data_IF_455834693910
#
_entry.id   IF_455834693910
#
_cell.length_a   1.000
_cell.length_b   1.000
_cell.length_c   1.000
_cell.angle_alpha   90.00
_cell.angle_beta   90.00
_cell.angle_gamma   90.00
#
_symmetry.space_group_name_H-M   'P 1'
#
loop_
_entity.id
_entity.type
_entity.pdbx_description
1 polymer ?
#
# COMPACT_ATOMS: atom_id res chain seq x y z
N UNK A 1 -13.97 20.50 17.56
CA UNK A 1 -15.01 19.94 17.70
C UNK A 1 -16.14 19.45 16.94
N UNK A 2 -16.02 19.75 15.39
CA UNK A 2 -17.07 18.80 14.87
C UNK A 2 -16.57 17.70 14.66
N UNK A 3 -15.69 16.95 14.97
CA UNK A 3 -15.41 15.12 15.04
C UNK A 3 -16.24 14.58 16.11
N UNK A 4 -16.77 15.14 17.22
CA UNK A 4 -17.79 14.56 17.68
C UNK A 4 -19.11 15.00 17.51
N UNK A 5 -19.10 15.61 16.31
CA UNK A 5 -21.13 15.46 15.83
C UNK A 5 -20.60 14.40 14.97
N UNK A 6 -20.01 14.34 14.12
CA UNK A 6 -20.45 12.72 13.37
C UNK A 6 -20.95 11.39 14.02
N UNK A 7 -21.43 10.90 13.13
CA UNK A 7 -22.14 9.86 13.59
C UNK A 7 -21.34 8.64 14.61
N UNK A 8 -21.71 8.22 15.20
CA UNK A 8 -21.18 6.63 16.11
C UNK A 8 -20.07 6.24 15.18
N UNK A 9 -21.04 5.59 13.87
CA UNK A 9 -20.45 4.31 12.47
C UNK A 9 -19.10 5.09 12.60
N UNK A 10 -19.24 6.48 12.14
CA UNK A 10 -18.18 7.58 11.08
C UNK A 10 -16.85 7.31 12.14
N UNK A 11 -17.08 7.54 13.30
CA UNK A 11 -16.05 7.60 14.70
C UNK A 11 -15.49 6.31 14.89
N UNK A 12 -16.19 5.50 15.45
CA UNK A 12 -15.72 3.41 15.24
C UNK A 12 -14.89 3.74 13.70
N UNK A 13 -15.06 4.65 12.71
CA UNK A 13 -14.93 3.64 11.58
C UNK A 13 -13.03 4.70 11.62
N UNK A 14 -13.36 5.74 11.36
CA UNK A 14 -12.35 6.48 11.72
C UNK A 14 -10.59 6.21 13.03
N UNK A 15 -11.52 5.67 14.06
CA UNK A 15 -10.32 5.50 15.26
C UNK A 15 -10.09 4.23 15.38
N UNK A 16 -11.02 2.95 14.86
CA UNK A 16 -10.67 2.14 15.32
C UNK A 16 -9.63 1.42 13.75
N UNK A 17 -10.28 1.57 12.70
CA UNK A 17 -9.48 1.70 11.38
C UNK A 17 -7.80 2.27 11.46
N UNK A 18 -7.65 3.83 12.03
CA UNK A 18 -6.42 4.16 12.70
C UNK A 18 -5.09 2.87 13.63
N UNK A 19 -6.07 2.69 14.72
CA UNK A 19 -5.42 1.92 15.51
C UNK A 19 -5.40 0.97 14.49
N UNK A 20 -6.04 0.01 13.88
CA UNK A 20 -5.47 -1.29 12.95
C UNK A 20 -4.39 -1.17 12.07
N UNK A 21 -4.45 0.07 11.25
CA UNK A 21 -3.62 0.48 10.65
C UNK A 21 -2.03 0.93 10.80
N UNK A 22 -2.09 1.70 12.11
CA UNK A 22 -0.52 1.78 13.33
C UNK A 22 0.12 0.64 12.60
N UNK A 23 -0.90 -0.94 13.31
CA UNK A 23 -0.04 -2.07 13.49
C UNK A 23 0.22 -2.43 12.57
N UNK A 24 -0.62 -2.91 11.13
CA UNK A 24 -0.26 -3.67 10.17
C UNK A 24 0.61 -2.42 9.40
N UNK A 25 0.89 -1.36 9.79
CA UNK A 25 2.68 -0.55 9.40
C UNK A 25 3.57 -1.00 9.95
N UNK A 26 3.57 -1.45 11.33
CA UNK A 26 4.52 -1.87 12.07
C UNK A 26 4.99 -3.34 11.84
N UNK A 27 4.21 -3.68 10.86
CA UNK A 27 4.48 -5.58 11.23
C UNK A 27 4.58 -5.74 9.57
N UNK A 28 3.64 -5.52 8.38
CA UNK A 28 3.76 -5.66 6.90
C UNK A 28 4.97 -5.79 6.09
N UNK A 29 5.42 -4.10 6.38
CA UNK A 29 6.22 -4.14 5.62
C UNK A 29 8.00 -4.54 5.90
N UNK A 30 8.14 -4.94 7.34
CA UNK A 30 8.76 -5.69 7.81
C UNK A 30 9.12 -7.19 7.49
N UNK A 31 7.84 -8.08 6.62
CA UNK A 31 8.06 -9.37 6.84
C UNK A 31 9.17 -9.66 5.44
N UNK A 32 9.42 -8.89 4.66
CA UNK A 32 10.56 -9.47 3.36
C UNK A 32 11.83 -9.99 4.08
N UNK A 33 11.96 -8.69 5.61
CA UNK A 33 13.41 -8.65 6.29
C UNK A 33 13.29 -10.29 6.84
N UNK A 34 11.84 -10.04 7.37
CA UNK A 34 12.04 -11.40 8.84
C UNK A 34 12.20 -12.46 7.87
N UNK A 35 11.18 -13.10 6.23
CA UNK A 35 11.42 -14.09 5.62
C UNK A 35 13.10 -13.97 5.52
N UNK A 36 13.36 -13.34 4.73
CA UNK A 36 14.99 -13.08 4.22
C UNK A 36 16.37 -13.29 5.14
N UNK A 37 16.09 -13.21 6.44
CA UNK A 37 16.38 -13.51 7.59
C UNK A 37 16.53 -15.19 7.90
N UNK A 38 15.37 -15.48 7.76
CA UNK A 38 15.18 -16.74 8.72
C UNK A 38 15.08 -17.84 7.41
N UNK A 39 15.08 -17.83 6.24
CA UNK A 39 15.37 -18.08 4.39
C UNK A 39 15.93 -18.08 3.88
N UNK A 40 15.96 -17.41 2.76
CA UNK A 40 16.51 -16.64 1.78
C UNK A 40 16.05 -15.64 1.00
N UNK A 41 16.41 -14.90 0.23
CA UNK A 41 15.72 -13.43 -0.57
C UNK A 41 14.97 -14.15 -1.30
N UNK A 42 15.09 -15.14 -2.01
CA UNK A 42 14.63 -15.39 -3.01
C UNK A 42 13.14 -16.33 -2.36
N UNK A 43 13.44 -16.54 -1.23
CA UNK A 43 12.42 -17.61 -0.31
C UNK A 43 10.90 -16.65 0.17
N UNK A 44 11.96 -15.16 0.36
CA UNK A 44 10.74 -14.05 0.97
C UNK A 44 10.27 -13.46 -0.18
N UNK A 45 10.68 -13.27 -0.92
CA UNK A 45 9.94 -13.16 -2.45
C UNK A 45 8.95 -14.09 -3.11
N UNK A 46 9.40 -15.41 -3.20
CA UNK A 46 8.04 -16.18 -2.96
C UNK A 46 7.04 -15.83 -2.54
N UNK A 47 7.15 -15.86 -1.08
CA UNK A 47 6.23 -15.59 -0.10
C UNK A 47 5.44 -14.75 0.12
N UNK A 48 6.07 -13.85 -0.42
CA UNK A 48 5.21 -11.92 -0.87
C UNK A 48 4.99 -12.51 -2.40
N UNK A 49 5.16 -12.90 -2.77
CA UNK A 49 4.56 -12.89 -4.71
C UNK A 49 3.20 -13.83 -4.31
N UNK A 50 3.34 -14.84 -3.21
CA UNK A 50 2.10 -15.38 -3.80
C UNK A 50 1.05 -15.08 -2.89
N UNK A 51 1.34 -14.47 -1.14
CA UNK A 51 0.31 -13.52 -0.89
C UNK A 51 0.04 -12.63 -1.27
N UNK A 52 0.26 -11.36 -2.47
CA UNK A 52 0.07 -10.67 -3.18
C UNK A 52 -1.02 -11.31 -3.93
N UNK A 53 -0.49 -12.41 -4.80
CA UNK A 53 -1.80 -13.14 -6.11
C UNK A 53 -2.83 -13.62 -5.13
N UNK A 54 -2.55 -14.01 -4.18
CA UNK A 54 -3.90 -14.18 -2.82
C UNK A 54 -4.59 -13.05 -2.74
N UNK A 55 -3.68 -12.16 -2.33
CA UNK A 55 -4.75 -10.87 -2.14
C UNK A 55 -5.47 -10.36 -3.31
N UNK A 56 -4.93 -10.03 -4.48
CA UNK A 56 -5.78 -9.91 -6.01
C UNK A 56 -6.72 -10.69 -6.20
N UNK A 57 -6.59 -12.06 -6.03
CA UNK A 57 -7.59 -13.49 -6.22
C UNK A 57 -8.72 -13.34 -5.09
N UNK A 58 -8.49 -12.83 -4.13
CA UNK A 58 -9.36 -12.73 -2.85
C UNK A 58 -10.01 -11.73 -2.86
N UNK A 59 -9.57 -10.21 -3.14
CA UNK A 59 -10.32 -9.01 -2.74
C UNK A 59 -11.65 -8.75 -3.72
N UNK A 60 -11.61 -9.87 -4.87
CA UNK A 60 -12.69 -10.10 -6.53
C UNK A 60 -13.62 -10.72 -5.48
N UNK A 61 -13.37 -11.88 -4.71
CA UNK A 61 -14.40 -12.30 -3.97
C UNK A 61 -14.91 -11.63 -2.47
N UNK A 62 -14.12 -10.84 -1.80
CA UNK A 62 -14.57 -10.10 -1.16
C UNK A 62 -15.26 -9.01 -1.63
N UNK A 63 -15.08 -8.29 -2.62
CA UNK A 63 -15.99 -7.09 -2.90
C UNK A 63 -17.41 -7.91 -3.54
N UNK A 64 -17.25 -9.35 -4.05
CA UNK A 64 -19.17 -9.72 -4.30
C UNK A 64 -19.77 -10.68 -3.08
N UNK A 65 -18.78 -10.30 -1.79
CA UNK A 65 -19.37 -10.94 -0.95
C UNK A 65 -19.85 -9.71 0.21
N UNK A 66 -19.23 -8.24 -0.12
CA UNK A 66 -19.99 -6.94 0.65
C UNK A 66 -21.18 -6.65 -0.49
N UNK A 67 -21.25 -7.19 -1.81
CA UNK A 67 -22.53 -6.73 -2.36
C UNK A 67 -23.90 -7.84 -2.13
N UNK A 68 -23.58 -9.08 -1.65
CA UNK A 68 -24.37 -9.78 -1.50
C UNK A 68 -25.06 -10.63 0.26
N UNK A 69 -23.58 -10.51 0.68
CA UNK A 69 -23.82 -10.67 2.43
C UNK A 69 -24.00 -9.50 3.36
N UNK A 70 -24.37 -9.54 4.57
CA UNK A 70 -24.89 -8.64 6.23
C UNK A 70 -22.91 -8.16 6.09
N UNK A 71 -23.17 -7.03 5.84
CA UNK A 71 -21.38 -6.35 5.80
C UNK A 71 -20.61 -6.81 7.18
N UNK A 72 -22.07 -5.85 7.98
CA UNK A 72 -21.55 -6.05 9.40
C UNK A 72 -20.86 -7.40 9.83
N UNK A 73 -21.70 -8.50 9.57
CA UNK A 73 -21.41 -9.71 9.72
C UNK A 73 -20.12 -10.18 9.02
N UNK A 74 -19.96 -9.76 7.83
CA UNK A 74 -18.48 -10.25 6.82
C UNK A 74 -17.36 -9.44 7.78
N UNK A 75 -17.43 -8.29 7.93
CA UNK A 75 -16.43 -7.68 9.12
C UNK A 75 -16.11 -7.71 10.31
N UNK A 76 -16.95 -8.57 11.06
CA UNK A 76 -17.17 -9.37 12.12
C UNK A 76 -16.06 -10.45 12.04
N UNK A 77 -16.39 -11.29 11.29
CA UNK A 77 -15.84 -12.26 10.93
C UNK A 77 -14.72 -12.41 10.58
N UNK A 78 -14.12 -11.89 9.28
CA UNK A 78 -13.25 -11.38 8.71
C UNK A 78 -11.97 -10.42 9.61
N UNK A 79 -12.69 -9.62 10.72
CA UNK A 79 -11.65 -9.05 11.07
C UNK A 79 -10.71 -10.01 12.77
N UNK A 80 -12.31 -10.86 13.17
CA UNK A 80 -11.84 -11.97 13.91
C UNK A 80 -10.86 -12.74 13.77
N UNK A 81 -11.03 -13.46 12.23
CA UNK A 81 -10.18 -14.29 11.72
C UNK A 81 -8.43 -14.00 11.62
N UNK A 82 -8.31 -12.64 11.09
CA UNK A 82 -7.27 -12.01 10.54
C UNK A 82 -6.59 -11.51 12.01
N UNK A 83 -7.35 -11.00 13.24
CA UNK A 83 -6.91 -10.76 14.77
C UNK A 83 -6.78 -12.46 15.45
N UNK A 84 -7.33 -13.11 14.59
CA UNK A 84 -6.80 -14.54 15.57
C UNK A 84 -5.12 -14.99 14.58
N UNK A 85 -5.06 -14.71 12.99
CA UNK A 85 -3.85 -15.13 12.46
C UNK A 85 -2.85 -14.27 12.96
N UNK A 86 -2.99 -12.75 13.28
CA UNK A 86 -1.71 -12.29 13.32
C UNK A 86 -1.24 -12.74 15.13
N UNK A 87 -2.55 -13.15 16.48
CA UNK A 87 -1.91 -13.58 17.30
C UNK A 87 -1.28 -15.50 16.92
N UNK A 88 -1.47 -15.84 16.43
CA UNK A 88 -0.93 -17.71 15.85
C UNK A 88 0.43 -16.83 15.16
N UNK A 89 0.49 -15.86 14.34
CA UNK A 89 2.08 -15.59 13.52
C UNK A 89 3.13 -14.98 14.93
N UNK A 90 2.31 -14.52 15.74
CA UNK A 90 3.15 -14.17 17.16
C UNK A 90 3.32 -14.73 18.16
N UNK A 91 2.89 -15.68 17.77
CA UNK A 91 3.04 -16.96 19.36
C UNK A 91 4.40 -17.89 18.49
N UNK A 92 4.38 -18.30 16.88
CA UNK A 92 4.89 -18.83 16.56
C UNK A 92 6.53 -18.46 16.06
N UNK A 93 6.30 -16.81 15.93
CA UNK A 93 7.79 -16.06 15.81
C UNK A 93 8.64 -16.03 17.06
N UNK A 94 7.64 -16.28 18.63
CA UNK A 94 8.81 -16.85 19.92
C UNK A 94 8.76 -17.94 20.10
N UNK A 95 8.40 -19.24 19.59
CA UNK A 95 8.34 -20.39 20.05
C UNK A 95 9.75 -20.33 19.06
N UNK A 96 10.79 -21.09 19.67
CA UNK A 96 12.44 -21.47 19.65
C UNK A 96 12.15 -23.07 18.79
N UNK A 97 11.37 -23.10 17.55
CA UNK A 97 11.15 -24.60 16.75
C UNK A 97 11.50 -24.67 15.42
N UNK A 98 12.08 -25.23 14.47
CA UNK A 98 13.16 -25.48 13.42
C UNK A 98 12.17 -25.20 12.65
N UNK A 99 10.39 -25.73 12.40
CA UNK A 99 9.45 -25.53 12.02
C UNK A 99 8.65 -24.70 12.11
N UNK A 100 8.74 -23.64 13.35
CA UNK A 100 7.70 -22.75 13.22
C UNK A 100 7.46 -21.92 12.42
N UNK A 101 8.66 -21.56 11.64
CA UNK A 101 9.00 -20.50 10.41
C UNK A 101 7.37 -20.84 9.19
N UNK A 102 7.51 -22.03 8.95
CA UNK A 102 6.25 -22.81 8.27
C UNK A 102 5.27 -22.53 8.49
N UNK A 103 4.56 -22.38 10.21
CA UNK A 103 3.01 -21.82 10.48
C UNK A 103 3.31 -20.27 10.18
N UNK A 104 4.38 -19.72 10.99
CA UNK A 104 4.38 -18.41 10.49
C UNK A 104 3.90 -17.54 9.19
N UNK A 105 4.82 -18.62 7.85
CA UNK A 105 4.29 -18.77 6.26
C UNK A 105 2.46 -18.52 6.07
N UNK A 106 2.38 -19.89 7.04
CA UNK A 106 0.93 -20.52 6.54
C UNK A 106 0.10 -19.59 7.04
N UNK A 107 0.13 -18.30 8.75
CA UNK A 107 -1.19 -17.65 8.89
C UNK A 107 -0.41 -16.61 8.31
N UNK A 108 0.55 -15.93 8.14
CA UNK A 108 0.76 -14.73 7.30
C UNK A 108 0.14 -14.89 5.85
N UNK A 109 -0.29 -16.03 5.12
CA UNK A 109 -0.39 -16.34 3.51
C UNK A 109 -2.66 -16.18 4.46
N UNK A 110 -2.91 -16.63 5.45
CA UNK A 110 -4.36 -16.63 5.85
C UNK A 110 -4.46 -15.39 5.97
N UNK A 111 -3.86 -14.94 6.93
CA UNK A 111 -3.66 -13.50 6.93
C UNK A 111 -3.96 -12.22 6.14
N UNK A 112 -3.29 -12.44 4.98
CA UNK A 112 -3.52 -11.74 4.01
C UNK A 112 -4.72 -11.77 2.81
N UNK A 113 -5.18 -13.39 3.07
CA UNK A 113 -6.68 -13.62 2.32
C UNK A 113 -7.63 -12.87 3.05
N UNK A 114 -7.81 -12.82 4.51
CA UNK A 114 -8.81 -12.53 5.44
C UNK A 114 -8.82 -11.07 5.23
N UNK A 115 -7.85 -10.48 5.81
CA UNK A 115 -7.84 -9.20 5.58
C UNK A 115 -8.13 -8.25 3.92
N UNK A 116 -8.12 -8.85 2.83
CA UNK A 116 -8.81 -8.46 1.80
C UNK A 116 -10.72 -8.70 1.39
N UNK A 117 -10.77 -10.06 2.09
CA UNK A 117 -12.43 -10.34 2.14
C UNK A 117 -13.28 -9.39 2.67
N UNK A 118 -12.87 -8.85 4.16
CA UNK A 118 -13.36 -8.05 4.88
C UNK A 118 -13.55 -6.63 4.31
N UNK A 119 -12.36 -6.34 3.86
CA UNK A 119 -11.77 -4.98 3.66
C UNK A 119 -13.44 -4.05 2.93
N UNK A 120 -13.30 -4.43 1.69
CA UNK A 120 -14.66 -3.88 0.75
C UNK A 120 -16.09 -3.87 2.20
N UNK A 121 -16.24 -4.67 2.89
CA UNK A 121 -17.22 -4.98 3.63
C UNK A 121 -17.19 -2.97 4.66
N UNK A 122 -15.90 -2.94 4.99
CA UNK A 122 -15.53 -1.97 5.66
C UNK A 122 -15.39 -0.85 5.09
N UNK A 123 -15.66 -0.43 3.48
CA UNK A 123 -15.71 0.73 3.14
C UNK A 123 -17.12 1.33 2.36
N UNK A 124 -17.76 -0.37 2.62
CA UNK A 124 -19.37 0.26 1.83
C UNK A 124 -20.09 0.59 3.43
N UNK A 125 -19.79 -0.01 4.64
CA UNK A 125 -20.32 1.02 5.77
C UNK A 125 -19.95 2.22 6.25
N UNK A 126 -18.74 2.60 5.39
CA UNK A 126 -18.49 3.67 5.53
C UNK A 126 -19.52 4.74 4.64
N UNK A 127 -19.73 4.37 3.61
CA UNK A 127 -20.72 4.91 2.30
C UNK A 127 -22.01 4.98 3.03
N UNK A 128 -22.34 4.41 3.27
CA UNK A 128 -23.74 3.86 3.57
C UNK A 128 -24.27 5.07 4.81
N UNK A 129 -23.22 5.82 5.57
CA UNK A 129 -24.05 6.38 6.88
C UNK A 129 -22.97 7.80 6.46
N UNK A 130 -22.50 7.90 5.15
CA UNK A 130 -21.71 9.04 4.99
C UNK A 130 -22.78 10.18 4.38
N UNK A 131 -23.08 11.22 4.49
CA UNK A 131 -24.20 12.48 3.45
C UNK A 131 -23.09 13.20 2.72
N UNK A 132 -23.68 13.67 1.14
CA UNK A 132 -23.00 14.82 0.58
C UNK A 132 -21.76 15.86 1.10
N UNK A 133 -22.95 16.17 2.18
CA UNK A 133 -22.22 17.50 3.49
C UNK A 133 -21.55 17.13 4.28
N UNK A 134 -20.88 15.96 4.52
CA UNK A 134 -20.38 15.62 5.68
C UNK A 134 -18.92 14.69 4.67
N UNK A 135 -19.43 13.93 3.34
CA UNK A 135 -18.31 13.45 2.69
C UNK A 135 -17.35 13.86 2.84
N UNK A 136 -16.78 15.11 2.06
CA UNK A 136 -15.58 15.46 2.01
C UNK A 136 -14.75 15.84 3.18
N UNK A 137 -15.23 16.07 4.39
CA UNK A 137 -14.87 16.03 5.85
C UNK A 137 -13.93 14.63 6.40
N UNK A 138 -15.66 13.81 6.45
CA UNK A 138 -14.88 12.44 7.24
C UNK A 138 -13.83 11.63 5.55
N UNK A 139 -14.14 11.92 4.54
CA UNK A 139 -12.55 11.91 4.30
C UNK A 139 -11.00 12.28 4.05
N UNK A 140 -11.21 13.29 4.03
CA UNK A 140 -10.35 14.25 5.12
C UNK A 140 -9.70 13.86 5.96
N UNK A 141 -10.58 13.66 6.87
CA UNK A 141 -9.87 12.79 8.30
C UNK A 141 -9.22 12.00 7.81
N UNK A 142 -9.95 11.15 7.40
CA UNK A 142 -9.71 9.57 6.84
C UNK A 142 -8.24 9.66 6.41
N UNK A 143 -7.66 10.74 5.27
CA UNK A 143 -6.49 11.06 4.73
C UNK A 143 -5.35 11.30 5.64
N UNK A 144 -5.91 11.77 6.54
CA UNK A 144 -4.97 12.58 7.39
C UNK A 144 -4.25 11.31 8.50
N UNK A 145 -5.34 10.70 9.03
CA UNK A 145 -5.38 9.03 9.75
C UNK A 145 -4.50 8.27 9.45
N UNK A 146 -4.63 8.36 7.94
CA UNK A 146 -3.73 7.07 6.70
C UNK A 146 -2.35 7.64 7.29
N UNK A 147 -2.11 8.88 6.48
CA UNK A 147 -1.02 9.58 6.96
C UNK A 147 -0.22 9.02 8.16
N UNK A 148 -0.90 9.62 9.13
CA UNK A 148 -0.22 9.52 10.59
C UNK A 148 -0.23 8.04 10.73
N UNK A 149 -0.97 7.45 10.59
CA UNK A 149 -0.79 5.51 11.03
C UNK A 149 0.05 5.15 10.15
N UNK A 150 0.71 5.46 9.38
CA UNK A 150 1.83 5.11 8.34
C UNK A 150 2.94 5.91 9.08
N UNK A 151 3.02 6.94 9.36
CA UNK A 151 4.31 7.13 10.14
C UNK A 151 4.78 7.04 11.30
N UNK A 152 3.63 6.54 11.89
CA UNK A 152 3.61 6.10 13.87
C UNK A 152 4.12 4.57 13.48
N UNK A 153 3.36 3.78 12.31
CA UNK A 153 3.63 2.41 12.90
C UNK A 153 4.79 1.73 11.96
N UNK A 154 4.71 2.40 10.72
CA UNK A 154 6.45 1.95 10.52
C UNK A 154 7.77 2.43 11.24
N UNK A 155 7.64 4.03 11.94
CA UNK A 155 8.23 3.88 12.69
C UNK A 155 8.51 2.89 13.94
N UNK A 156 7.60 2.79 14.96
CA UNK A 156 7.22 1.26 15.50
C UNK A 156 7.89 0.41 15.10
N UNK A 157 7.42 -0.07 13.93
CA UNK A 157 7.95 -1.37 13.22
C UNK A 157 9.71 -1.12 12.72
N UNK A 158 10.19 -0.36 12.22
CA UNK A 158 11.58 -0.05 11.99
C UNK A 158 12.50 0.04 13.51
N UNK A 159 11.97 0.41 14.24
CA UNK A 159 12.64 0.98 15.93
C UNK A 159 12.91 -0.64 16.91
N UNK A 160 11.50 -1.46 17.12
CA UNK A 160 11.22 -2.66 17.70
C UNK A 160 10.96 -4.03 16.82
N UNK A 161 11.07 -3.98 15.75
CA UNK A 161 10.82 -5.19 15.30
C UNK A 161 11.53 -6.28 15.23
N UNK A 162 12.92 -6.02 14.64
CA UNK A 162 13.53 -7.04 14.91
C UNK A 162 14.07 -7.38 16.29
N UNK A 163 14.09 -6.83 17.22
CA UNK A 163 14.06 -7.29 18.78
C UNK A 163 12.90 -8.10 19.18
N UNK A 164 11.40 -7.31 18.56
CA UNK A 164 9.80 -7.94 19.32
C UNK A 164 9.29 -8.05 18.26
N UNK A 165 9.88 -8.45 17.18
CA UNK A 165 8.53 -8.86 16.29
C UNK A 165 7.57 -9.63 16.53
N UNK A 166 7.88 -10.95 17.43
CA UNK A 166 6.62 -11.55 17.54
C UNK A 166 5.41 -10.86 18.62
N UNK A 167 5.98 -10.06 19.72
CA UNK A 167 5.33 -9.36 20.65
C UNK A 167 4.35 -8.07 20.07
N UNK A 168 5.36 -7.64 18.45
CA UNK A 168 4.21 -6.66 17.81
C UNK A 168 3.02 -7.40 17.53
N UNK A 169 3.18 -8.64 17.05
CA UNK A 169 1.72 -9.26 16.31
C UNK A 169 1.22 -9.77 17.59
N UNK A 170 1.37 -10.19 18.54
CA UNK A 170 1.01 -10.49 19.29
C UNK A 170 -0.12 -9.57 19.41
N UNK A 171 0.64 -8.01 20.13
CA UNK A 171 -0.32 -6.68 20.45
C UNK A 171 -1.18 -6.42 18.90
N UNK A 172 -1.05 -6.48 17.92
CA UNK A 172 -1.36 -6.11 17.06
C UNK A 172 -2.84 -7.43 16.41
N UNK A 173 -2.69 -8.62 17.19
CA UNK A 173 -4.11 -9.17 17.05
C UNK A 173 -4.58 -9.03 17.86
N UNK A 174 -4.63 -8.95 19.21
CA UNK A 174 -5.29 -8.27 20.12
C UNK A 174 -6.08 -7.55 20.03
N UNK A 175 -5.12 -6.19 19.93
CA UNK A 175 -5.99 -4.96 19.69
C UNK A 175 -6.83 -5.48 18.18
N UNK A 176 -6.86 -6.17 17.13
CA UNK A 176 -7.69 -5.86 16.04
C UNK A 176 -8.84 -6.98 16.56
N UNK A 177 -8.89 -7.68 17.28
CA UNK A 177 -9.82 -8.52 18.56
C UNK A 177 -10.81 -7.56 19.20
N UNK A 178 -10.21 -6.72 20.06
CA UNK A 178 -10.67 -5.59 20.84
C UNK A 178 -11.38 -4.85 19.72
N UNK A 179 -10.81 -4.06 18.70
CA UNK A 179 -11.79 -3.63 17.52
C UNK A 179 -13.01 -4.06 17.14
N UNK A 180 -12.72 -5.21 17.00
CA UNK A 180 -13.56 -6.45 16.17
C UNK A 180 -15.12 -6.40 17.36
N UNK A 181 -14.92 -6.66 18.61
CA UNK A 181 -15.47 -6.92 19.51
C UNK A 181 -15.94 -5.22 19.67
N UNK A 182 -15.32 -3.78 19.73
CA UNK A 182 -15.78 -2.83 19.60
C UNK A 182 -17.33 -2.79 18.54
N UNK A 183 -16.72 -2.80 17.61
CA UNK A 183 -17.38 -3.47 15.87
C UNK A 183 -18.70 -3.89 16.58
N UNK A 184 -18.87 -4.96 16.78
CA UNK A 184 -19.61 -5.93 16.96
C UNK A 184 -21.12 -5.40 18.10
N UNK A 185 -20.20 -4.85 18.60
CA UNK A 185 -21.32 -4.08 19.95
C UNK A 185 -21.69 -2.63 19.58
N UNK A 186 -20.70 -1.84 19.43
CA UNK A 186 -21.56 -0.58 18.92
C UNK A 186 -22.00 -0.23 17.43
N UNK A 187 -21.19 -0.92 16.63
CA UNK A 187 -22.04 -0.30 15.12
C UNK A 187 -23.24 -0.81 15.28
N UNK A 188 -23.96 0.16 14.77
CA UNK A 188 -25.47 0.20 14.09
C UNK A 188 -25.49 0.65 12.96
N UNK A 189 -25.77 -1.05 12.49
CA UNK A 189 -25.83 -1.30 11.07
C UNK A 189 -27.53 -2.11 10.42
N UNK A 190 -27.94 -2.07 9.70
CA UNK A 190 -29.28 -2.23 9.00
C UNK A 190 -28.80 -3.17 7.89
N UNK A 191 -29.36 -4.29 7.95
CA UNK A 191 -29.03 -5.31 6.66
C UNK A 191 -29.99 -4.43 5.27
N UNK A 192 -29.97 -4.08 4.30
CA UNK A 192 -30.45 -3.59 3.16
C UNK A 192 -29.96 -4.39 2.43
N UNK A 193 -31.25 -6.20 2.10
CA UNK A 193 -30.68 -6.95 1.36
C UNK A 193 -30.58 -6.40 -0.41
N UNK A 194 -29.19 -6.29 -0.76
CA UNK A 194 -29.49 -5.72 -2.49
C UNK A 194 -30.17 -6.20 -3.21
N UNK A 195 -30.94 -5.17 -3.98
CA UNK A 195 -31.91 -5.91 -5.22
C UNK A 195 -30.86 -5.85 -6.24
N UNK A 196 -30.80 -7.35 -6.62
CA UNK A 196 -30.14 -7.97 -7.18
C UNK A 196 -30.28 -7.29 -8.48
N UNK A 197 -29.29 -6.50 -8.98
CA UNK A 197 -29.08 -6.01 -10.13
C UNK A 197 -27.86 -7.14 -10.73
N UNK A 198 -27.94 -8.22 -11.49
CA UNK A 198 -26.98 -9.22 -11.77
C UNK A 198 -26.96 -8.19 -13.03
N UNK A 199 -26.15 -7.21 -13.10
CA UNK A 199 -25.21 -6.87 -14.30
C UNK A 199 -23.92 -7.72 -13.87
N UNK A 200 -23.48 -8.44 -14.76
CA UNK A 200 -22.33 -8.88 -15.31
C UNK A 200 -21.09 -8.37 -15.22
N UNK A 201 -20.58 -8.07 -14.25
CA UNK A 201 -18.97 -7.31 -13.76
C UNK A 201 -18.17 -7.81 -15.06
N UNK A 202 -18.08 -9.00 -15.56
CA UNK A 202 -17.22 -9.64 -16.52
C UNK A 202 -17.72 -9.33 -17.70
N UNK A 203 -18.88 -8.90 -18.08
CA UNK A 203 -19.77 -7.67 -19.81
C UNK A 203 -18.58 -6.45 -19.72
N UNK A 204 -18.54 -5.94 -18.52
CA UNK A 204 -18.35 -4.87 -18.56
C UNK A 204 -16.76 -4.54 -18.03
N UNK A 205 -16.09 -5.50 -17.43
CA UNK A 205 -14.34 -5.31 -17.49
C UNK A 205 -14.13 -5.46 -19.41
N UNK A 206 -14.93 -6.30 -19.86
CA UNK A 206 -14.09 -6.48 -21.45
C UNK A 206 -14.34 -5.11 -22.01
N UNK A 207 -14.96 -4.14 -21.48
CA UNK A 207 -14.91 -3.03 -22.18
C UNK A 207 -13.65 -2.44 -21.64
N UNK A 208 -13.42 -2.37 -20.75
CA UNK A 208 -11.51 -2.19 -20.54
C UNK A 208 -10.55 -2.50 -20.43
N UNK A 209 -10.75 -4.20 -20.63
CA UNK A 209 -9.82 -5.33 -21.25
C UNK A 209 -9.36 -4.31 -22.52
N UNK A 210 -10.48 -3.94 -23.59
CA UNK A 210 -10.40 -3.00 -25.48
C UNK A 210 -9.76 -2.27 -24.99
N UNK A 211 -9.89 -1.42 -23.99
CA UNK A 211 -9.49 -0.48 -23.70
C UNK A 211 -7.80 -0.24 -23.59
N UNK A 212 -7.11 -0.32 -25.01
CA UNK A 212 -5.61 -0.18 -24.75
C UNK A 212 -4.62 0.87 -24.54
N UNK A 213 -5.67 1.99 -24.29
CA UNK A 213 -5.11 3.39 -23.96
C UNK A 213 -4.81 3.44 -22.31
N UNK A 214 -6.03 2.86 -21.52
CA UNK A 214 -6.74 2.84 -20.68
C UNK A 214 -5.77 1.59 -19.96
N UNK A 215 -6.08 0.56 -20.22
CA UNK A 215 -4.81 -0.74 -20.08
C UNK A 215 -3.34 0.06 -19.74
N UNK A 216 -2.75 0.41 -20.71
CA UNK A 216 -1.35 1.01 -20.87
C UNK A 216 -1.38 1.89 -19.96
N UNK A 217 -2.02 2.77 -19.65
CA UNK A 217 -2.03 4.08 -18.41
C UNK A 217 -1.88 3.10 -16.77
N UNK A 218 -3.09 2.39 -16.29
CA UNK A 218 -2.68 0.69 -15.99
C UNK A 218 -1.36 0.48 -15.45
N UNK A 219 -0.78 0.18 -16.58
CA UNK A 219 1.18 -0.88 -16.31
C UNK A 219 1.68 0.18 -16.14
N UNK A 220 1.94 1.86 -16.55
CA UNK A 220 2.49 2.53 -16.25
C UNK A 220 2.38 2.75 -14.31
N UNK A 221 1.08 3.10 -14.21
CA UNK A 221 0.95 2.46 -12.44
C UNK A 221 1.19 1.52 -12.00
N UNK A 222 1.16 0.85 -12.23
CA UNK A 222 1.49 -1.05 -11.95
C UNK A 222 3.26 -0.49 -11.61
N UNK A 223 3.78 -0.25 -12.97
CA UNK A 223 5.40 0.27 -12.77
C UNK A 223 5.96 1.17 -12.11
N UNK A 224 5.36 2.17 -11.98
CA UNK A 224 5.67 3.65 -11.01
C UNK A 224 5.29 3.42 -9.99
N UNK A 225 4.47 2.72 -9.20
CA UNK A 225 4.26 2.69 -7.68
C UNK A 225 5.38 1.68 -7.29
N UNK A 226 5.56 0.43 -8.11
CA UNK A 226 6.32 -0.49 -7.54
C UNK A 226 8.13 0.01 -7.10
N UNK A 227 8.35 1.30 -7.40
CA UNK A 227 9.40 1.65 -6.67
C UNK A 227 9.47 2.20 -5.37
N UNK A 228 8.34 2.84 -5.03
CA UNK A 228 7.73 3.19 -3.79
C UNK A 228 8.04 1.43 -2.36
N UNK A 229 7.48 0.98 -3.52
CA UNK A 229 7.12 -0.98 -2.21
C UNK A 229 8.70 -1.23 -2.81
N UNK A 230 9.48 -0.88 -3.43
CA UNK A 230 11.39 -1.15 -3.03
C UNK A 230 11.61 -0.51 -2.09
N UNK A 231 11.30 0.27 -1.55
CA UNK A 231 11.76 1.10 -0.61
C UNK A 231 11.42 0.14 0.79
N UNK A 232 10.74 -0.43 1.05
CA UNK A 232 10.38 -1.48 1.97
C UNK A 232 10.60 -2.82 1.97
N UNK A 233 11.15 -3.35 0.75
CA UNK A 233 11.02 -4.87 0.39
C UNK A 233 12.45 -5.08 -0.41
N UNK A 234 13.21 -4.26 -1.37
CA UNK A 234 13.93 -4.94 -1.66
C UNK A 234 15.27 -3.83 -0.87
N UNK A 235 15.51 -2.64 -1.42
CA UNK A 235 15.85 -1.38 -0.46
C UNK A 235 16.33 -1.96 1.27
N UNK A 236 15.24 -2.02 1.74
CA UNK A 236 15.37 -2.57 3.25
C UNK A 236 16.53 -3.84 3.51
N UNK A 237 15.97 -4.88 2.55
CA UNK A 237 16.34 -6.04 2.76
C UNK A 237 18.01 -5.89 2.33
N UNK A 238 18.16 -5.07 1.19
CA UNK A 238 19.78 -4.97 1.11
C UNK A 238 20.18 -4.52 2.18
N UNK A 239 19.68 -3.33 2.70
CA UNK A 239 20.33 -2.38 3.53
C UNK A 239 20.51 -3.50 4.81
N UNK A 240 19.56 -4.25 5.36
CA UNK A 240 19.75 -5.64 6.77
C UNK A 240 20.89 -6.13 6.37
N UNK A 241 21.00 -6.65 4.99
CA UNK A 241 22.03 -7.80 4.56
C UNK A 241 23.27 -7.27 4.55
N UNK A 242 23.67 -6.12 3.57
CA UNK A 242 24.89 -5.41 3.91
C UNK A 242 25.53 -4.96 5.16
N UNK A 243 24.64 -4.86 6.19
CA UNK A 243 25.30 -4.34 7.62
C UNK A 243 25.17 -2.99 7.56
N UNK A 244 24.33 -2.39 7.09
CA UNK A 244 24.66 -0.86 6.69
C UNK A 244 24.45 -0.55 8.79
N UNK A 245 25.00 0.31 8.73
CA UNK A 245 24.47 0.84 9.96
C UNK A 245 25.47 2.82 9.58
N UNK A 246 24.76 3.43 10.33
CA UNK A 246 24.98 5.03 10.45
C UNK A 246 24.86 5.29 12.03
N UNK A 247 25.62 6.39 12.06
CA UNK A 247 25.53 7.02 13.55
C UNK A 247 25.40 8.28 13.50
N UNK A 248 23.85 8.75 13.75
CA UNK A 248 23.21 10.32 13.68
C UNK A 248 22.68 10.67 15.07
N UNK A 249 22.96 12.34 14.89
CA UNK A 249 22.64 12.82 16.51
C UNK A 249 22.92 11.92 17.80
N UNK A 250 23.70 10.73 17.61
CA UNK A 250 24.02 10.07 18.63
C UNK A 250 23.40 9.18 18.90
N UNK A 251 22.22 8.69 17.58
CA UNK A 251 22.02 7.31 17.85
C UNK A 251 22.18 6.50 16.55
N UNK A 252 22.64 5.04 17.06
CA UNK A 252 22.77 4.08 15.69
C UNK A 252 21.69 3.62 15.60
N UNK A 253 21.76 3.91 13.85
CA UNK A 253 20.75 3.08 13.23
C UNK A 253 21.47 2.33 12.04
N UNK A 254 20.79 1.01 12.22
CA UNK A 254 20.50 -0.04 11.98
C UNK A 254 20.23 0.03 10.39
N UNK A 255 19.92 -0.89 9.26
CA UNK A 255 19.51 -0.72 8.07
C UNK A 255 18.01 -0.78 7.98
N UNK A 256 17.09 -1.46 9.59
CA UNK A 256 15.70 -1.42 10.06
C UNK A 256 15.09 0.38 10.39
N UNK A 257 16.11 0.55 11.02
CA UNK A 257 15.93 2.20 11.73
C UNK A 257 15.80 3.31 10.71
N UNK A 258 17.02 2.71 9.84
CA UNK A 258 17.19 3.84 8.41
C UNK A 258 15.58 3.92 7.77
N UNK A 259 15.49 2.70 7.13
CA UNK A 259 14.25 2.09 6.22
C UNK A 259 13.03 3.17 7.56
N UNK A 260 12.85 2.69 8.43
CA UNK A 260 11.78 3.94 9.37
C UNK A 260 12.32 5.02 9.14
N UNK A 261 13.26 5.51 9.07
CA UNK A 261 13.65 6.85 9.29
C UNK A 261 13.35 7.88 8.05
N UNK A 262 13.59 7.10 6.76
CA UNK A 262 13.56 7.46 5.42
C UNK A 262 11.94 7.22 5.45
N UNK A 263 11.12 6.24 5.54
CA UNK A 263 9.68 6.55 5.45
C UNK A 263 9.17 7.67 6.39
N UNK A 264 9.64 7.86 7.40
CA UNK A 264 8.61 8.99 8.40
C UNK A 264 9.11 10.09 7.63
N UNK A 265 10.07 10.28 6.68
CA UNK A 265 10.65 11.63 6.48
C UNK A 265 9.41 11.84 5.21
N UNK A 266 9.69 11.04 4.06
CA UNK A 266 8.55 10.81 3.49
C UNK A 266 7.79 11.47 3.81
N UNK A 267 6.79 10.90 4.99
CA UNK A 267 5.75 11.08 5.18
C UNK A 267 4.62 12.29 5.76
N UNK A 268 6.24 12.77 6.33
CA UNK A 268 6.38 14.28 7.61
C UNK A 268 6.08 15.69 6.00
N UNK A 269 7.19 15.48 5.13
CA UNK A 269 7.16 15.97 3.52
C UNK A 269 5.60 15.73 2.76
N UNK A 270 5.05 15.15 2.69
CA UNK A 270 3.39 14.70 2.02
C UNK A 270 2.69 15.63 3.01
N UNK A 271 3.00 15.23 3.80
CA UNK A 271 1.93 16.24 4.81
C UNK A 271 1.97 17.95 4.98
N UNK A 272 3.21 17.93 4.57
CA UNK A 272 3.72 19.55 5.15
C UNK A 272 3.79 20.45 3.77
N UNK A 273 4.14 19.67 2.46
CA UNK A 273 4.74 20.38 1.28
C UNK A 273 3.41 19.94 0.46
N UNK A 274 2.59 18.81 0.40
CA UNK A 274 1.61 18.36 -0.50
C UNK A 274 0.84 19.22 -1.43
N UNK A 275 0.13 20.61 -0.36
CA UNK A 275 -0.64 21.90 -0.86
C UNK A 275 0.47 22.76 -1.38
N UNK A 276 1.65 23.35 -1.08
CA UNK A 276 2.51 23.99 -1.48
C UNK A 276 3.03 23.35 -2.88
N UNK A 277 3.63 22.13 -3.08
CA UNK A 277 3.48 21.84 -4.48
C UNK A 277 2.83 21.94 -5.08
N UNK A 278 1.83 21.25 -4.92
CA UNK A 278 0.35 21.38 -6.23
C UNK A 278 0.05 22.76 -6.81
N UNK A 279 0.23 23.86 -5.54
CA UNK A 279 -0.05 25.32 -6.51
C UNK A 279 0.80 25.79 -7.27
N UNK A 280 2.19 25.03 -6.61
CA UNK A 280 2.98 25.92 -7.69
C UNK A 280 3.62 24.51 -9.43
N UNK A 281 2.71 23.63 -8.70
CA UNK A 281 2.80 22.85 -10.56
C UNK A 281 1.85 23.47 -11.39
N UNK A 282 0.82 23.99 -10.80
CA UNK A 282 -0.37 24.41 -11.54
C UNK A 282 0.25 25.91 -12.64
N UNK A 283 1.52 26.01 -12.46
CA UNK A 283 2.11 26.80 -13.05
C UNK A 283 2.61 26.61 -14.69
N UNK A 284 3.00 24.75 -14.82
CA UNK A 284 3.78 24.45 -15.30
C UNK A 284 2.69 23.58 -17.05
N UNK A 285 3.23 23.46 -17.81
CA UNK A 285 2.31 22.14 -18.44
C UNK A 285 2.62 21.41 -17.65
N UNK A 286 1.05 20.29 -17.53
CA UNK A 286 0.90 19.45 -17.00
C UNK A 286 1.30 18.00 -17.35
N UNK A 287 1.56 17.92 -18.73
CA UNK A 287 2.35 16.52 -18.99
C UNK A 287 3.89 16.99 -18.80
N UNK A 288 4.33 17.86 -19.05
CA UNK A 288 6.13 18.07 -18.86
C UNK A 288 6.21 17.71 -17.25
N UNK A 289 5.09 18.74 -16.52
CA UNK A 289 5.37 18.50 -14.59
C UNK A 289 5.11 17.09 -14.56
N UNK A 290 4.22 15.78 -14.82
CA UNK A 290 4.31 14.89 -14.60
C UNK A 290 5.50 14.03 -15.19
N UNK A 291 5.94 14.53 -16.08
CA UNK A 291 7.09 13.32 -16.60
C UNK A 291 8.47 13.08 -16.11
N UNK A 292 8.65 14.75 -15.85
CA UNK A 292 9.45 15.42 -14.92
C UNK A 292 9.75 14.78 -13.15
N UNK A 293 8.17 15.05 -12.61
CA UNK A 293 8.55 14.38 -11.47
C UNK A 293 8.31 12.72 -11.16
N UNK A 294 8.10 11.67 -12.33
CA UNK A 294 7.94 10.53 -12.49
C UNK A 294 9.94 10.53 -12.96
N UNK A 295 10.42 10.81 -13.59
CA UNK A 295 12.03 10.76 -13.92
C UNK A 295 12.57 10.98 -12.30
N UNK A 296 12.37 12.29 -11.98
CA UNK A 296 12.98 12.97 -10.44
C UNK A 296 13.05 11.53 -9.51
N UNK A 297 11.38 10.87 -9.38
CA UNK A 297 11.10 9.93 -8.47
C UNK A 297 11.31 8.58 -8.71
N UNK A 298 11.32 8.41 -9.79
CA UNK A 298 12.04 6.69 -10.06
C UNK A 298 13.31 6.67 -10.13
N UNK A 299 13.92 7.62 -10.08
CA UNK A 299 15.46 7.89 -10.57
C UNK A 299 16.29 7.61 -9.17
N UNK A 300 15.56 9.18 -7.95
CA UNK A 300 15.74 8.82 -7.01
C UNK A 300 15.55 7.59 -6.14
N UNK A 301 14.42 6.90 -6.17
CA UNK A 301 14.26 5.20 -5.75
C UNK A 301 14.77 4.40 -6.26
N UNK A 302 15.48 4.65 -7.19
CA UNK A 302 16.62 3.21 -8.31
C UNK A 302 18.00 3.54 -7.63
N UNK A 303 18.17 4.80 -7.51
CA UNK A 303 19.68 5.55 -6.64
C UNK A 303 19.79 4.90 -5.14
N UNK A 304 18.69 5.00 -4.67
CA UNK A 304 19.01 4.43 -3.51
C UNK A 304 19.38 3.29 -3.13
N UNK A 305 19.38 2.29 -3.80
CA UNK A 305 19.83 0.78 -4.14
C UNK A 305 21.46 0.74 -3.85
N UNK A 306 22.22 1.73 -4.61
CA UNK A 306 23.47 1.74 -4.90
C UNK A 306 23.92 3.21 -3.85
N UNK A 307 23.57 3.46 -2.94
CA UNK A 307 23.21 4.70 -2.09
C UNK A 307 24.60 4.66 -0.88
N UNK A 308 25.59 5.32 -0.78
CA UNK A 308 26.59 4.18 0.28
C UNK A 308 26.96 4.81 1.43
N UNK A 309 25.99 5.73 1.79
CA UNK A 309 26.01 6.33 3.30
C UNK A 309 24.55 7.07 3.56
N UNK A 310 23.78 6.97 4.62
CA UNK A 310 22.71 7.80 5.06
C UNK A 310 22.53 8.99 4.57
N UNK A 311 23.20 10.04 4.61
CA UNK A 311 22.80 10.89 3.90
C UNK A 311 22.37 11.34 3.18
N UNK A 312 23.29 10.72 1.74
CA UNK A 312 22.71 10.40 0.46
C UNK A 312 21.17 9.45 0.10
N UNK A 313 20.75 8.68 1.27
CA UNK A 313 19.75 8.34 1.18
C UNK A 313 18.56 9.34 1.52
N UNK A 314 18.96 9.72 2.54
CA UNK A 314 17.74 11.11 2.90
C UNK A 314 17.69 11.88 1.77
N UNK A 315 18.94 12.46 0.92
CA UNK A 315 18.72 13.65 -0.68
C UNK A 315 17.55 12.65 -1.02
N UNK A 316 17.78 11.61 -1.26
CA UNK A 316 17.34 10.22 -2.28
C UNK A 316 15.73 10.39 -1.96
N UNK A 317 15.83 10.06 -0.56
CA UNK A 317 14.04 9.97 -0.65
C UNK A 317 13.13 11.58 -0.23
N UNK A 318 14.06 12.70 0.03
CA UNK A 318 13.99 13.97 0.12
C UNK A 318 13.30 14.10 -1.59
N UNK A 319 14.46 13.49 -2.53
CA UNK A 319 14.11 13.92 -4.02
C UNK A 319 12.85 13.18 -4.73
N UNK A 320 12.72 12.02 -4.35
CA UNK A 320 12.03 11.15 -4.47
C UNK A 320 10.48 11.79 -4.40
N UNK A 321 9.97 12.15 -2.73
CA UNK A 321 8.96 12.83 -2.30
C UNK A 321 9.02 14.21 -3.11
N UNK A 322 9.81 14.97 -3.31
CA UNK A 322 9.14 16.07 -4.05
C UNK A 322 8.42 15.79 -5.68
N UNK A 323 9.28 14.84 -5.88
CA UNK A 323 8.82 14.13 -7.60
C UNK A 323 7.73 13.47 -7.82
N UNK A 324 7.59 12.82 -6.64
CA UNK A 324 5.93 12.27 -6.07
C UNK A 324 4.99 13.28 -5.69
N UNK A 325 5.04 14.32 -5.36
CA UNK A 325 4.55 15.09 -4.74
C UNK A 325 3.94 16.24 -5.89
N UNK A 326 4.92 16.30 -7.07
CA UNK A 326 4.92 17.15 -8.46
C UNK A 326 3.75 15.48 -9.40
N UNK A 327 4.13 14.66 -9.61
CA UNK A 327 3.19 14.05 -10.65
C UNK A 327 1.63 13.12 -9.89
N UNK A 328 1.83 12.70 -8.44
CA UNK A 328 0.91 11.98 -8.25
C UNK A 328 -0.58 13.02 -8.21
N UNK A 329 -0.41 14.18 -7.98
CA UNK A 329 -1.83 14.79 -8.13
C UNK A 329 -2.56 14.56 -10.28
N UNK A 330 -1.58 15.31 -10.74
CA UNK A 330 -1.59 14.94 -12.39
C UNK A 330 -1.68 13.46 -12.68
N UNK A 331 -1.12 12.60 -12.10
CA UNK A 331 -1.72 11.42 -12.57
C UNK A 331 -3.05 10.86 -12.35
N UNK A 332 -3.21 11.44 -11.37
CA UNK A 332 -4.91 11.05 -10.60
C UNK A 332 -6.11 11.74 -11.58
N UNK A 333 -5.36 12.83 -12.42
CA UNK A 333 -6.34 14.24 -12.93
C UNK A 333 -6.38 13.42 -14.61
N UNK A 334 -5.44 12.64 -14.99
CA UNK A 334 -4.96 11.92 -16.20
C UNK A 334 -5.54 10.65 -16.19
N UNK A 335 -5.85 9.67 -15.32
CA UNK A 335 -6.42 8.75 -14.95
C UNK A 335 -8.03 8.59 -14.90
N UNK A 336 -8.95 9.82 -14.71
CA UNK A 336 -9.74 10.10 -14.28
C UNK A 336 -10.39 10.64 -15.97
N UNK A 337 -9.18 11.52 -16.20
CA UNK A 337 -9.41 11.95 -17.89
C UNK A 337 -9.78 10.81 -19.05
N UNK A 338 -9.13 9.80 -18.70
CA UNK A 338 -8.94 8.49 -20.10
C UNK A 338 -10.48 7.25 -19.39
N UNK A 339 -11.31 7.83 -18.36
CA UNK A 339 -11.98 6.57 -18.23
C UNK A 339 -13.42 7.09 -18.74
N UNK A 340 -13.79 6.35 -19.69
CA UNK A 340 -15.07 6.39 -20.51
C UNK A 340 -16.32 7.05 -19.21
N UNK A 341 -17.04 7.79 -19.66
CA UNK A 341 -18.17 8.37 -18.40
C UNK A 341 -19.19 7.34 -18.37
N UNK A 342 -19.43 6.32 -19.41
CA UNK A 342 -20.62 5.16 -19.08
C UNK A 342 -20.19 4.67 -18.19
N UNK A 343 -19.13 4.27 -18.01
CA UNK A 343 -18.42 3.09 -16.82
C UNK A 343 -17.42 3.70 -15.99
N UNK A 344 -17.39 4.76 -15.35
CA UNK A 344 -16.31 4.79 -14.59
C UNK A 344 -16.02 4.34 -13.11
N UNK A 345 -17.09 3.30 -13.11
CA UNK A 345 -17.12 2.39 -11.83
C UNK A 345 -15.94 1.14 -11.83
N UNK A 346 -16.02 1.03 -13.31
CA UNK A 346 -15.60 -0.26 -13.63
C UNK A 346 -13.69 0.40 -13.97
N UNK A 347 -13.78 1.43 -14.32
CA UNK A 347 -12.85 1.98 -14.62
C UNK A 347 -12.22 2.30 -13.27
N UNK A 348 -12.54 2.69 -12.73
CA UNK A 348 -12.01 3.36 -11.38
C UNK A 348 -11.40 1.76 -10.81
N UNK A 349 -12.16 0.33 -10.56
CA UNK A 349 -11.62 -1.00 -9.91
C UNK A 349 -10.60 -0.92 -11.11
N UNK A 350 -10.44 -0.98 -11.98
CA UNK A 350 -9.24 -1.36 -12.33
C UNK A 350 -7.93 -0.43 -12.68
N UNK A 351 -8.17 1.00 -12.18
CA UNK A 351 -7.12 1.96 -12.57
C UNK A 351 -6.67 1.20 -10.22
N UNK A 352 -7.53 1.21 -9.36
CA UNK A 352 -6.81 0.70 -8.46
C UNK A 352 -6.12 -0.62 -8.29
N UNK A 353 -6.16 -1.33 -9.20
CA UNK A 353 -5.36 -2.58 -9.68
C UNK A 353 -3.71 -2.24 -10.01
N UNK A 354 -3.49 -1.11 -10.02
CA UNK A 354 -2.67 -0.47 -10.60
C UNK A 354 -1.81 -0.54 -9.36
N UNK A 355 -2.24 0.18 -8.21
CA UNK A 355 -1.32 -0.11 -6.39
C UNK A 355 -1.52 -1.65 -6.18
N UNK A 356 -2.40 -2.02 -6.76
CA UNK A 356 -2.27 -3.68 -5.60
C UNK A 356 -0.75 -4.65 -6.95
N UNK A 357 -1.00 -3.94 -8.09
CA UNK A 357 -0.11 -5.18 -8.89
C UNK A 357 1.53 -4.30 -8.23
N UNK A 358 1.47 -3.32 -8.26
CA UNK A 358 2.66 -2.45 -8.00
C UNK A 358 3.38 -3.00 -6.72
N UNK A 359 2.65 -3.93 -5.46
CA UNK A 359 3.40 -4.46 -4.61
C UNK A 359 3.85 -5.92 -5.38
N UNK A 360 3.21 -6.15 -6.37
CA UNK A 360 4.07 -7.86 -7.12
C UNK A 360 4.98 -7.41 -7.81
N UNK A 361 5.00 -6.88 -8.35
CA UNK A 361 6.45 -6.27 -9.34
C UNK A 361 7.69 -6.16 -8.38
N UNK A 362 7.25 -5.52 -7.02
CA UNK A 362 8.70 -5.09 -5.89
C UNK A 362 9.30 -6.73 -5.56
N UNK A 363 7.95 -7.61 -4.95
CA UNK A 363 8.41 -8.95 -4.74
C UNK A 363 9.07 -9.72 -5.58
N UNK A 364 8.75 -9.06 -7.45
CA UNK A 364 9.46 -10.26 -8.00
C UNK A 364 10.43 -9.68 -8.72
N UNK A 365 11.09 -8.48 -8.18
CA UNK A 365 12.61 -7.99 -8.20
C UNK A 365 13.23 -8.10 -7.01
N UNK A 366 12.43 -8.27 -5.53
CA UNK A 366 12.99 -8.80 -4.48
C UNK A 366 13.56 -10.56 -5.02
N UNK A 367 12.63 -10.92 -5.83
CA UNK A 367 13.06 -12.86 -6.23
C UNK A 367 14.38 -12.38 -6.83
N UNK A 368 14.02 -11.37 -7.91
CA UNK A 368 15.82 -11.38 -8.82
C UNK A 368 16.53 -11.20 -8.35
N UNK A 369 16.55 -10.36 -7.28
CA UNK A 369 18.14 -9.46 -6.07
C UNK A 369 18.44 -10.78 -5.76
N UNK A 370 18.37 -12.39 -5.83
CA UNK A 370 18.69 -12.94 -4.86
C UNK A 370 20.07 -13.91 -6.34
N UNK A 371 19.36 -13.35 -7.51
CA UNK A 371 20.30 -14.57 -8.38
C UNK A 371 21.58 -13.09 -9.23
N UNK A 372 20.85 -11.85 -9.22
CA UNK A 372 21.72 -10.59 -9.65
C UNK A 372 22.14 -10.24 -8.91
N UNK A 373 23.52 -9.18 -9.16
CA UNK A 373 24.21 -8.46 -8.53
C UNK A 373 23.62 -6.97 -7.98
N UNK A 374 23.46 -5.98 -7.16
CA UNK A 374 22.59 -5.16 -6.89
C UNK A 374 22.73 -3.86 -8.10
N UNK A 375 24.09 -4.32 -8.38
CA UNK A 375 24.40 -2.81 -9.85
C UNK A 375 23.69 -3.24 -11.04
N UNK A 376 23.46 -4.48 -11.49
CA UNK A 376 22.16 -4.91 -12.54
C UNK A 376 21.06 -4.58 -12.13
N UNK A 377 20.71 -4.94 -10.64
CA UNK A 377 19.62 -4.35 -10.55
C UNK A 377 18.81 -3.27 -10.12
N UNK A 378 19.86 -2.40 -9.84
CA UNK A 378 20.09 -0.59 -10.63
C UNK A 378 19.51 -0.48 -12.30
N UNK A 379 20.43 -1.07 -12.50
CA UNK A 379 20.13 -0.99 -14.25
C UNK A 379 19.03 -1.50 -14.21
N UNK A 380 17.86 -2.94 -13.92
CA UNK A 380 17.17 -3.08 -14.66
C UNK A 380 15.86 -1.78 -14.02
N UNK A 381 16.38 -1.47 -13.28
CA UNK A 381 14.74 -0.37 -12.48
C UNK A 381 15.53 0.35 -13.52
N UNK A 382 16.58 1.53 -13.90
CA UNK A 382 16.84 2.31 -15.12
C UNK A 382 16.41 1.96 -16.04
N UNK A 383 16.32 0.66 -16.28
CA UNK A 383 15.53 0.24 -17.99
C UNK A 383 13.85 0.44 -17.63
N UNK A 384 13.45 0.14 -16.51
CA UNK A 384 11.44 0.38 -15.98
C UNK A 384 11.38 1.39 -16.16
N UNK A 385 12.21 2.59 -15.53
CA UNK A 385 12.26 3.86 -16.25
C UNK A 385 11.62 4.31 -17.91
N UNK A 386 12.78 3.82 -18.71
CA UNK A 386 12.46 4.06 -19.74
C UNK A 386 11.02 3.19 -20.73
N UNK A 387 10.90 2.42 -20.14
CA UNK A 387 9.65 1.53 -20.36
C UNK A 387 8.12 2.59 -20.03
N UNK A 388 8.61 3.03 -18.61
CA UNK A 388 7.12 3.75 -17.79
C UNK A 388 7.16 5.16 -18.98
N UNK A 389 8.10 5.82 -19.35
CA UNK A 389 8.22 6.83 -20.23
C UNK A 389 7.54 6.48 -21.69
N UNK A 390 8.06 5.48 -22.33
CA UNK A 390 7.77 4.99 -23.59
C UNK A 390 5.93 4.77 -23.14
N UNK A 391 5.70 4.20 -22.50
CA UNK A 391 4.05 3.62 -22.47
C UNK A 391 3.36 4.80 -22.38
N UNK A 392 4.02 5.91 -21.57
CA UNK A 392 3.20 7.44 -21.03
C UNK A 392 3.18 8.15 -22.39
N UNK A 393 4.40 8.30 -23.45
CA UNK A 393 4.35 8.67 -24.96
C UNK A 393 3.09 8.13 -25.73
N UNK A 394 3.00 7.05 -25.49
CA UNK A 394 2.23 6.21 -26.45
C UNK A 394 0.65 6.80 -25.67
N UNK A 395 0.72 6.98 -24.41
CA UNK A 395 -0.73 7.20 -23.82
C UNK A 395 -1.05 8.50 -24.23
N UNK A 396 0.09 9.72 -24.33
CA UNK A 396 -0.55 10.93 -24.87
C UNK A 396 -0.40 11.06 -26.45
N UNK A 397 0.06 10.40 -26.84
CA UNK A 397 0.19 10.53 -28.68
C UNK A 397 -1.39 10.04 -29.09
N UNK A 398 -1.80 8.63 -28.55
CA UNK A 398 -3.28 8.84 -29.38
C UNK A 398 -4.30 9.83 -28.49
N UNK A 399 -4.14 11.11 -27.63
CA UNK A 399 -4.89 12.05 -27.47
C UNK A 399 -5.28 13.09 -28.46
N UNK A 400 -4.43 12.89 -29.63
CA UNK A 400 -4.15 13.77 -30.90
C UNK A 400 -4.59 12.89 -32.14
N UNK A 401 -5.07 11.56 -31.94
CA UNK A 401 -5.85 11.36 -33.22
C UNK A 401 -7.39 10.85 -32.95
N UNK A 402 -8.29 11.63 -32.10
CA UNK A 402 -9.33 11.70 -31.54
C UNK A 402 -9.90 13.05 -31.53
N UNK A 403 -9.29 14.24 -32.13
CA UNK A 403 -9.73 15.36 -31.81
C UNK A 403 -9.52 15.50 -33.29
#
# INVERSE_FOLDING_TARGET
MEFFSFNINVKLRLICSFITRIFNMATFPFMAIYFSSHLSVGMAGVILTVSGILRIVFNLYGGRIADTKNNKQVLIIGMMANGLWLLLIGVFMLVHYPFAIYFVILFFLLNSISSVIYHPSLEVLIIEVTNQQNRKKIFSYNYWLVNLSLALGVSIGGYFFKAYSGVIYLISGTLVILVTLIYWKYMVYEYKPAVKKHDNILKHSNVVLKDIRFMMFVLVGMLLFSFEFNLTNVISVHLVKSNFSADVFGSHLDGLKTIASLQLINTIMVVVLSLMISKFTDRFDMKKAMLAGIVIYTGAYASMLVAPNFLLLVVLVVTATIGELVFSPIYQVVQVNLMNPDNKGVYSAFGSLAVDCSALVSYLILLMSQYIGINMLYFILIGLIAVILILLSLVFKSSHATT
#
